data_IF_684866233559
#
_entry.id   IF_684866233559
#
_cell.length_a   1.000
_cell.length_b   1.000
_cell.length_c   1.000
_cell.angle_alpha   90.00
_cell.angle_beta   90.00
_cell.angle_gamma   90.00
#
_symmetry.space_group_name_H-M   'P 1'
#
loop_
_entity.id
_entity.type
_entity.pdbx_description
1 polymer ?
#
# COMPACT_ATOMS: atom_id res chain seq x y z
N UNK A 1 16.72 10.28 20.91
CA UNK A 1 15.31 10.26 20.39
C UNK A 1 14.69 8.66 19.31
N UNK A 2 13.94 8.06 19.46
CA UNK A 2 13.69 6.75 18.75
C UNK A 2 13.36 7.74 17.42
N UNK A 3 13.63 6.66 16.53
CA UNK A 3 13.74 7.56 15.08
C UNK A 3 12.71 6.16 14.75
N UNK A 4 11.83 6.33 13.38
CA UNK A 4 11.27 5.09 12.61
C UNK A 4 12.10 4.27 12.23
N UNK A 5 13.30 4.60 11.97
CA UNK A 5 14.08 4.28 10.81
C UNK A 5 14.77 2.44 12.15
N UNK A 6 14.60 3.17 13.55
CA UNK A 6 15.13 2.02 14.30
C UNK A 6 14.38 0.88 14.60
N UNK A 7 13.32 0.88 14.50
CA UNK A 7 12.05 0.26 14.91
C UNK A 7 12.30 -1.17 13.62
N UNK A 8 11.92 -2.59 14.00
CA UNK A 8 11.64 -3.74 12.87
C UNK A 8 10.19 -3.35 12.22
N UNK A 9 10.41 -3.39 10.92
CA UNK A 9 9.57 -2.87 9.89
C UNK A 9 7.85 -3.72 10.53
N UNK A 10 8.07 -4.87 10.97
CA UNK A 10 6.96 -5.60 11.38
C UNK A 10 5.84 -5.16 12.79
N UNK A 11 7.01 -4.71 13.16
CA UNK A 11 6.85 -3.97 14.64
C UNK A 11 5.57 -2.69 14.36
N UNK A 12 6.49 -1.78 13.33
CA UNK A 12 6.36 -0.30 12.88
C UNK A 12 4.96 -0.59 12.25
N UNK A 13 4.37 -1.53 11.42
CA UNK A 13 3.42 -1.75 10.66
C UNK A 13 1.84 -3.03 11.52
N UNK A 14 2.42 -3.46 12.40
CA UNK A 14 0.95 -3.87 13.28
C UNK A 14 0.85 -2.73 14.30
N UNK A 15 1.53 -2.08 14.58
CA UNK A 15 1.15 -0.79 15.42
C UNK A 15 0.77 0.40 14.66
N UNK A 16 1.02 0.59 13.23
CA UNK A 16 0.26 1.74 12.65
C UNK A 16 -1.04 0.83 12.05
N UNK A 17 -1.36 -0.03 11.95
CA UNK A 17 -2.33 -1.03 11.08
C UNK A 17 -3.67 -0.72 12.15
N UNK A 18 -3.22 -0.63 14.02
CA UNK A 18 -4.08 -1.10 14.85
C UNK A 18 -4.54 1.34 14.98
N UNK A 19 -3.50 2.01 14.51
CA UNK A 19 -3.58 3.50 14.65
C UNK A 19 -4.81 3.55 13.52
N UNK A 20 -4.45 3.22 12.51
CA UNK A 20 -5.23 3.76 11.18
C UNK A 20 -6.76 3.04 11.10
N UNK A 21 -6.90 1.96 11.61
CA UNK A 21 -8.05 0.74 11.50
C UNK A 21 -9.22 1.91 12.53
N UNK A 22 -8.74 2.72 13.77
CA UNK A 22 -9.45 3.79 14.26
C UNK A 22 -9.93 5.20 13.30
N UNK A 23 -9.24 5.43 12.11
CA UNK A 23 -9.50 6.49 11.41
C UNK A 23 -10.91 6.50 10.89
N UNK A 24 -12.15 7.20 10.31
CA UNK A 24 -13.40 7.11 10.29
C UNK A 24 -12.69 7.17 8.60
N UNK A 25 -12.21 7.42 7.91
CA UNK A 25 -11.88 7.95 6.85
C UNK A 25 -11.29 6.54 5.96
N UNK A 26 -10.86 5.52 6.91
CA UNK A 26 -10.39 4.37 5.82
C UNK A 26 -11.62 3.15 5.73
N UNK A 27 -12.55 3.61 4.96
CA UNK A 27 -13.68 2.74 4.72
C UNK A 27 -13.04 1.77 3.68
N UNK A 28 -13.45 0.49 4.35
CA UNK A 28 -12.83 -0.61 3.09
C UNK A 28 -14.07 -0.48 2.16
N UNK A 29 -13.69 -0.60 1.03
CA UNK A 29 -14.58 -0.78 -0.23
C UNK A 29 -14.99 -2.22 -0.25
N UNK A 30 -16.32 -2.68 -0.59
CA UNK A 30 -17.24 -3.65 -0.49
C UNK A 30 -16.22 -4.68 -1.64
N UNK A 31 -16.06 -4.37 -2.83
CA UNK A 31 -15.13 -5.20 -4.10
C UNK A 31 -13.65 -5.26 -3.16
N UNK A 32 -13.11 -5.04 -2.65
CA UNK A 32 -11.58 -5.16 -1.20
C UNK A 32 -11.56 -6.55 -1.10
N UNK A 33 -12.69 -7.03 -0.66
CA UNK A 33 -12.75 -8.64 0.28
C UNK A 33 -13.44 -9.81 -1.27
N UNK A 34 -13.45 -9.22 -2.44
CA UNK A 34 -13.77 -10.04 -3.85
C UNK A 34 -12.30 -10.57 -4.21
N UNK A 35 -11.31 -9.32 -4.52
CA UNK A 35 -10.34 -8.89 -5.30
C UNK A 35 -9.26 -9.50 -4.90
N UNK A 36 -8.63 -10.21 -5.69
CA UNK A 36 -7.16 -9.92 -5.63
C UNK A 36 -6.28 -8.39 -5.53
N UNK A 37 -5.21 -8.89 -5.22
CA UNK A 37 -3.62 -7.86 -5.00
C UNK A 37 -3.59 -7.28 -6.55
N UNK A 38 -3.75 -7.95 -7.66
CA UNK A 38 -2.55 -7.41 -8.93
C UNK A 38 -2.84 -9.29 -9.68
N UNK A 39 -2.38 -9.00 -11.02
CA UNK A 39 -2.08 -10.13 -11.78
C UNK A 39 -1.24 -11.31 -11.44
N UNK A 40 -0.24 -11.00 -10.35
CA UNK A 40 0.66 -11.84 -10.09
C UNK A 40 -0.06 -12.73 -9.05
N UNK A 41 -0.86 -12.05 -8.17
CA UNK A 41 -1.73 -13.12 -6.61
C UNK A 41 -2.56 -14.00 -7.67
N UNK A 42 -2.98 -14.84 -7.08
CA UNK A 42 -3.81 -16.26 -7.85
C UNK A 42 -5.19 -15.97 -7.00
N UNK A 43 -5.23 -15.78 -5.37
CA UNK A 43 -6.43 -15.66 -4.74
C UNK A 43 -6.34 -14.33 -3.99
N UNK A 44 -7.18 -13.59 -3.62
CA UNK A 44 -7.41 -12.73 -2.82
C UNK A 44 -6.93 -13.05 -1.13
N UNK A 45 -6.42 -11.35 -0.64
CA UNK A 45 -5.90 -11.56 0.72
C UNK A 45 -6.63 -12.15 2.18
N UNK A 46 -6.25 -13.21 1.98
CA UNK A 46 -6.93 -14.48 3.58
C UNK A 46 -7.12 -13.20 4.26
N UNK A 47 -6.25 -12.15 4.84
CA UNK A 47 -6.32 -11.20 6.33
C UNK A 47 -7.27 -10.40 5.80
N UNK A 48 -8.64 -10.32 6.93
CA UNK A 48 -9.46 -9.82 6.87
C UNK A 48 -9.47 -8.13 6.51
N UNK A 49 -8.23 -7.69 7.18
CA UNK A 49 -7.54 -6.69 7.57
C UNK A 49 -6.32 -6.08 6.66
N UNK A 50 -6.39 -6.65 5.42
CA UNK A 50 -5.20 -6.49 4.64
C UNK A 50 -5.67 -5.01 4.64
N UNK A 51 -6.98 -4.13 4.17
CA UNK A 51 -6.41 -3.19 3.72
C UNK A 51 -5.76 -1.70 4.39
N UNK A 52 -5.96 -2.05 6.05
CA UNK A 52 -4.99 -1.45 6.80
C UNK A 52 -4.00 -1.80 6.76
N UNK A 53 -3.82 -2.93 6.61
CA UNK A 53 -2.44 -3.26 6.59
C UNK A 53 -1.44 -2.78 5.67
N UNK A 54 -2.36 -2.89 4.00
CA UNK A 54 -1.84 -1.96 3.24
C UNK A 54 -1.38 -0.66 3.13
N UNK A 55 -2.59 0.17 3.94
CA UNK A 55 -2.61 1.35 3.86
C UNK A 55 -1.07 2.05 5.40
N UNK A 56 -0.92 1.24 6.77
CA UNK A 56 -0.21 1.26 7.13
C UNK A 56 1.73 0.91 6.14
N UNK A 57 1.71 -0.06 5.37
CA UNK A 57 2.70 -0.55 4.35
C UNK A 57 2.97 0.97 3.65
N UNK A 58 1.76 1.74 3.33
CA UNK A 58 2.58 2.78 1.63
C UNK A 58 2.78 3.98 3.05
N UNK A 59 2.16 4.47 4.19
CA UNK A 59 2.41 5.17 4.89
C UNK A 59 4.06 5.00 5.30
N UNK A 60 4.19 3.83 6.02
CA UNK A 60 5.69 3.76 5.94
C UNK A 60 6.46 3.78 4.54
N UNK A 61 6.21 3.37 3.39
CA UNK A 61 7.03 3.47 2.27
C UNK A 61 7.23 5.17 1.72
N UNK A 62 6.45 5.46 2.19
CA UNK A 62 6.54 7.03 1.90
C UNK A 62 7.43 8.05 2.58
N UNK A 63 7.18 7.19 4.07
CA UNK A 63 8.11 8.22 5.16
C UNK A 63 9.25 7.99 4.95
N UNK A 64 9.75 6.89 4.23
CA UNK A 64 11.24 6.26 4.27
C UNK A 64 11.54 6.61 2.83
N UNK A 65 10.74 6.47 2.07
CA UNK A 65 11.83 6.92 0.41
C UNK A 65 11.27 8.17 -0.20
N UNK A 66 10.68 8.81 0.64
CA UNK A 66 10.02 10.22 -0.09
C UNK A 66 8.85 10.59 -0.84
N UNK A 67 8.68 11.51 -2.05
CA UNK A 67 7.61 11.63 -2.70
C UNK A 67 7.08 10.22 -3.47
N UNK A 68 6.82 9.57 -3.50
CA UNK A 68 6.44 8.21 -4.06
C UNK A 68 5.36 8.54 -4.91
N UNK A 69 5.68 7.75 -6.22
CA UNK A 69 4.17 7.73 -7.46
C UNK A 69 3.55 6.60 -7.35
N UNK A 70 1.98 6.23 -7.69
CA UNK A 70 1.97 5.13 -7.95
C UNK A 70 2.14 3.85 -8.80
N UNK A 71 2.87 4.33 -9.44
CA UNK A 71 3.58 3.32 -10.49
C UNK A 71 4.76 2.57 -9.35
N UNK A 72 5.55 3.34 -8.29
CA UNK A 72 6.57 3.23 -7.86
C UNK A 72 6.08 2.15 -6.59
N UNK A 73 4.90 2.55 -6.16
CA UNK A 73 4.21 1.28 -5.33
C UNK A 73 3.11 -0.15 -6.49
N UNK A 74 2.91 0.30 -7.35
CA UNK A 74 2.21 -0.49 -8.00
C UNK A 74 3.95 -1.60 -8.21
N UNK A 75 4.84 -1.61 -8.62
CA UNK A 75 5.90 -2.24 -8.69
C UNK A 75 6.86 -2.55 -7.55
N UNK A 76 6.55 -2.14 -6.08
CA UNK A 76 7.06 -2.22 -4.78
C UNK A 76 6.06 -3.56 -4.24
N UNK A 77 4.91 -3.71 -4.31
CA UNK A 77 3.86 -4.09 -4.08
C UNK A 77 3.42 -5.74 -5.07
N UNK A 78 4.06 -5.56 -6.18
CA UNK A 78 4.27 -6.34 -7.33
C UNK A 78 4.82 -7.74 -7.50
N UNK A 79 5.03 -8.64 -7.66
CA UNK A 79 5.19 -10.05 -7.55
C UNK A 79 5.77 -11.14 -8.78
N UNK A 80 5.88 -11.68 -8.53
CA UNK A 80 6.54 -12.56 -9.81
C UNK A 80 5.57 -13.90 -10.21
N UNK A 81 5.77 -14.06 -11.47
CA UNK A 81 4.13 -14.74 -12.31
C UNK A 81 4.58 -15.41 -13.30
N UNK A 82 4.75 -16.53 -13.45
CA UNK A 82 4.66 -17.44 -14.60
C UNK A 82 3.28 -17.74 -15.66
N UNK A 83 3.74 -17.32 -17.11
CA UNK A 83 2.42 -17.26 -17.46
C UNK A 83 2.56 -18.53 -18.63
N UNK A 84 1.53 -19.88 -18.40
CA UNK A 84 1.33 -20.85 -18.84
C UNK A 84 3.36 -21.60 -18.87
N UNK A 85 3.78 -21.97 -19.77
CA UNK A 85 4.99 -22.88 -19.71
C UNK A 85 6.22 -21.63 -19.40
N UNK A 86 5.90 -20.62 -19.74
CA UNK A 86 6.65 -19.49 -19.22
C UNK A 86 7.61 -19.53 -18.31
N UNK A 87 9.07 -18.62 -18.22
CA UNK A 87 9.53 -18.16 -16.74
C UNK A 87 9.15 -17.57 -16.04
N UNK A 88 9.18 -17.26 -14.69
CA UNK A 88 8.63 -16.37 -14.02
C UNK A 88 8.89 -15.05 -14.11
N UNK A 89 8.21 -14.03 -14.32
CA UNK A 89 8.68 -12.38 -14.70
C UNK A 89 7.61 -11.50 -13.69
N UNK A 90 8.40 -10.82 -13.08
CA UNK A 90 7.76 -9.53 -12.42
C UNK A 90 6.53 -9.15 -12.89
N UNK A 91 5.72 -9.16 -12.32
CA UNK A 91 4.42 -8.48 -12.61
C UNK A 91 3.78 -7.10 -11.79
N UNK A 92 3.34 -6.14 -11.75
CA UNK A 92 3.12 -4.78 -11.22
C UNK A 92 1.96 -5.83 -10.50
N UNK A 93 1.56 -4.93 -9.17
CA UNK A 93 0.26 -4.41 -8.49
C UNK A 93 -0.75 -4.19 -9.56
N UNK A 94 -2.31 -4.55 -8.81
CA UNK A 94 -3.16 -3.49 -9.23
C UNK A 94 -3.61 -2.04 -8.63
N UNK A 95 -3.32 -1.74 -9.62
CA UNK A 95 -3.06 0.02 -9.17
C UNK A 95 -4.80 0.76 -8.16
N UNK A 96 -5.47 0.33 -8.74
CA UNK A 96 -7.09 0.63 -7.94
C UNK A 96 -7.00 0.34 -6.70
N UNK A 97 -6.50 -0.69 -5.58
CA UNK A 97 -6.34 -0.24 -4.31
C UNK A 97 -5.37 0.40 -4.03
N UNK A 98 -4.11 0.19 -4.40
CA UNK A 98 -3.29 1.67 -3.84
C UNK A 98 -3.96 3.07 -3.86
N UNK A 99 -4.17 3.24 -5.16
CA UNK A 99 -4.84 4.57 -5.64
C UNK A 99 -6.20 4.97 -4.45
N UNK A 100 -6.69 3.76 -4.15
CA UNK A 100 -7.76 4.95 -3.55
C UNK A 100 -7.71 4.61 -1.47
N UNK A 101 -6.61 3.73 -1.27
CA UNK A 101 -6.18 3.94 -0.32
C UNK A 101 -5.59 5.48 -0.06
N UNK A 102 -4.47 5.65 -0.90
CA UNK A 102 -4.05 7.05 -0.94
C UNK A 102 -5.02 8.01 -1.23
N UNK A 103 -6.18 8.19 -2.08
CA UNK A 103 -7.03 8.88 -1.32
C UNK A 103 -7.66 9.09 -0.02
N UNK A 104 -7.80 7.91 0.65
CA UNK A 104 -8.73 8.30 1.91
C UNK A 104 -7.37 8.71 2.96
N UNK A 105 -6.29 8.43 2.86
CA UNK A 105 -5.26 8.75 3.59
C UNK A 105 -4.98 10.08 3.23
N UNK A 106 -5.38 10.85 1.86
CA UNK A 106 -5.60 12.25 2.06
C UNK A 106 -6.24 12.92 2.38
N UNK A 107 -7.87 12.28 2.84
CA UNK A 107 -9.09 12.75 3.46
C UNK A 107 -8.53 12.64 4.86
N UNK A 108 -8.01 11.56 5.50
CA UNK A 108 -7.24 11.66 6.85
C UNK A 108 -6.03 12.98 7.09
N UNK A 109 -5.48 13.51 6.11
CA UNK A 109 -4.74 14.53 5.84
C UNK A 109 -3.23 13.83 6.35
N UNK A 110 -3.36 12.74 6.29
CA UNK A 110 -2.26 11.68 6.62
C UNK A 110 -0.69 12.03 5.24
N UNK A 111 -1.31 12.24 4.01
CA UNK A 111 -0.87 12.11 2.92
C UNK A 111 -1.10 13.40 2.09
N UNK A 112 0.24 13.94 1.46
CA UNK A 112 -0.36 15.71 0.86
C UNK A 112 0.04 14.64 -0.78
N UNK A 113 -0.40 15.24 -1.70
CA UNK A 113 -0.22 15.71 -2.98
C UNK A 113 0.70 16.61 -3.24
N UNK A 114 1.98 16.13 -3.38
CA UNK A 114 2.87 17.43 -4.53
C UNK A 114 2.59 17.32 -5.82
N UNK A 115 2.62 18.87 -6.33
CA UNK A 115 2.18 18.94 -7.46
C UNK A 115 3.66 18.42 -8.42
N UNK A 116 3.83 18.11 -9.90
CA UNK A 116 4.93 17.67 -10.42
C UNK A 116 5.11 18.82 -11.19
N UNK A 117 6.19 19.59 -10.11
CA UNK A 117 6.61 21.25 -11.00
C UNK A 117 6.68 22.03 -10.60
N UNK A 118 6.65 22.21 -9.09
CA UNK A 118 7.20 23.39 -8.20
C UNK A 118 8.72 22.66 -7.61
N UNK A 119 9.80 23.31 -7.96
CA UNK A 119 10.85 22.76 -7.34
C UNK A 119 10.98 23.99 -6.25
N UNK A 120 11.06 23.74 -4.80
CA UNK A 120 11.88 24.01 -3.81
C UNK A 120 12.45 22.92 -3.34
#
# INVERSE_FOLDING_TARGET
MVNAYDVPASKLIAALTERVKKLPELEVPEWAHYVKTGSHAERPPQQPDWWYVRAASLLRKLYFRGPLGLTEFETAYGGSKAVAYNPKHQRDAGSSANRRILKQLEGAALVKKKLRGTGE
#
